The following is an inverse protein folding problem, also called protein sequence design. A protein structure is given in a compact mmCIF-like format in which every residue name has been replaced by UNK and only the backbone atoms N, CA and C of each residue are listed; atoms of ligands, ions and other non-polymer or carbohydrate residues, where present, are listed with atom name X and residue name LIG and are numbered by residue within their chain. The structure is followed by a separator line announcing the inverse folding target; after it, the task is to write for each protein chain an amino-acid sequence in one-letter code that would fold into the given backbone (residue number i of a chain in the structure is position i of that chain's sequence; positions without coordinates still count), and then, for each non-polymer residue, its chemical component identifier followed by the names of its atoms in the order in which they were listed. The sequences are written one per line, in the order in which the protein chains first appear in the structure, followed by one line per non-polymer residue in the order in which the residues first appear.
data_IF_792892060523
#
_entry.id   IF_792892060523
#
_cell.length_a   1.000
_cell.length_b   1.000
_cell.length_c   1.000
_cell.angle_alpha   90.00
_cell.angle_beta   90.00
_cell.angle_gamma   90.00
#
_symmetry.space_group_name_H-M   'P 1'
#
loop_
_entity.id
_entity.type
_entity.pdbx_description
1 polymer ?
#
# COMPACT_ATOMS: atom_id res chain seq x y z
N UNK A 1 -31.20 -28.81 -58.38
CA UNK A 1 -31.16 -30.03 -56.95
C UNK A 1 -31.22 -28.71 -55.92
N UNK A 2 -32.26 -29.03 -55.20
CA UNK A 2 -32.48 -28.18 -53.86
C UNK A 2 -31.91 -28.81 -52.48
N UNK A 3 -30.71 -27.82 -52.49
CA UNK A 3 -29.46 -29.03 -51.02
C UNK A 3 -30.41 -28.50 -50.00
N UNK A 4 -30.75 -29.85 -49.26
CA UNK A 4 -31.58 -29.49 -47.79
C UNK A 4 -30.42 -28.73 -47.10
N UNK A 5 -31.82 -27.45 -45.96
CA UNK A 5 -31.02 -26.92 -45.58
C UNK A 5 -30.44 -27.29 -44.22
N UNK A 6 -29.38 -26.62 -43.68
CA UNK A 6 -28.14 -27.25 -42.92
C UNK A 6 -29.04 -27.87 -41.45
N UNK A 7 -28.85 -29.02 -41.20
CA UNK A 7 -29.40 -28.92 -39.57
C UNK A 7 -29.19 -27.51 -38.66
N UNK A 8 -30.40 -27.45 -37.66
CA UNK A 8 -30.29 -26.69 -36.78
C UNK A 8 -29.47 -26.98 -36.09
N UNK A 9 -28.91 -26.53 -35.32
CA UNK A 9 -27.87 -26.40 -34.07
C UNK A 9 -28.44 -27.16 -32.89
N UNK A 10 -28.60 -27.77 -31.84
CA UNK A 10 -29.18 -28.13 -31.14
C UNK A 10 -29.32 -27.00 -29.80
N UNK A 11 -30.51 -26.29 -29.77
CA UNK A 11 -30.95 -25.34 -28.92
C UNK A 11 -30.56 -25.82 -27.80
N UNK A 12 -29.59 -25.24 -26.83
CA UNK A 12 -29.19 -25.58 -25.66
C UNK A 12 -30.57 -25.28 -24.69
N UNK A 13 -30.48 -25.64 -23.85
CA UNK A 13 -31.94 -25.87 -22.44
C UNK A 13 -31.82 -24.33 -22.05
N UNK A 14 -33.03 -23.73 -21.71
CA UNK A 14 -32.92 -22.39 -20.86
C UNK A 14 -32.51 -22.41 -19.63
N UNK A 15 -32.32 -23.40 -19.09
CA UNK A 15 -32.14 -23.95 -17.81
C UNK A 15 -30.04 -24.12 -18.12
N UNK A 16 -29.59 -24.55 -19.09
CA UNK A 16 -28.15 -25.12 -18.97
C UNK A 16 -27.48 -23.13 -19.22
N UNK A 17 -28.10 -22.39 -20.10
CA UNK A 17 -27.77 -21.14 -20.50
C UNK A 17 -27.47 -20.20 -19.16
N UNK A 18 -28.98 -20.43 -18.22
CA UNK A 18 -28.94 -19.59 -17.08
C UNK A 18 -27.25 -20.16 -16.72
N UNK A 19 -27.22 -21.32 -15.73
CA UNK A 19 -26.18 -21.96 -15.32
C UNK A 19 -24.58 -22.02 -15.76
N UNK A 20 -24.77 -21.56 -17.37
CA UNK A 20 -23.44 -21.07 -17.73
C UNK A 20 -23.42 -19.58 -17.66
N UNK A 21 -24.15 -18.67 -17.46
CA UNK A 21 -24.32 -17.56 -17.69
C UNK A 21 -23.72 -16.54 -16.26
N UNK A 22 -24.17 -17.48 -15.41
CA UNK A 22 -24.61 -16.83 -13.64
C UNK A 22 -22.80 -17.38 -13.32
N UNK A 23 -22.25 -18.71 -14.04
CA UNK A 23 -20.63 -18.75 -14.00
C UNK A 23 -19.48 -18.17 -14.53
N UNK A 24 -20.26 -17.73 -15.36
CA UNK A 24 -19.47 -16.84 -16.41
C UNK A 24 -19.21 -15.30 -15.67
N UNK A 25 -20.23 -14.67 -15.06
CA UNK A 25 -20.28 -13.79 -14.53
C UNK A 25 -19.55 -13.75 -13.28
N UNK A 26 -19.61 -14.76 -12.62
CA UNK A 26 -18.78 -14.39 -11.40
C UNK A 26 -16.84 -14.15 -11.43
N UNK A 27 -17.34 -15.21 -12.79
CA UNK A 27 -15.58 -15.68 -13.11
C UNK A 27 -15.17 -14.14 -13.10
N UNK A 28 -16.24 -13.31 -14.10
CA UNK A 28 -15.33 -12.52 -14.40
C UNK A 28 -15.56 -10.99 -13.26
N UNK A 29 -16.59 -11.02 -12.37
CA UNK A 29 -16.44 -10.94 -10.80
C UNK A 29 -15.13 -10.91 -10.56
N UNK A 30 -14.91 -11.95 -10.23
CA UNK A 30 -13.15 -12.41 -9.82
C UNK A 30 -12.36 -12.08 -9.99
N UNK A 31 -12.19 -12.28 -11.46
CA UNK A 31 -10.97 -11.05 -12.10
C UNK A 31 -11.05 -9.64 -12.26
N UNK A 32 -12.10 -9.46 -11.74
CA UNK A 32 -12.10 -7.64 -11.65
C UNK A 32 -11.64 -7.42 -10.13
N UNK A 33 -12.61 -8.11 -8.86
CA UNK A 33 -11.64 -8.22 -7.54
C UNK A 33 -10.04 -8.40 -7.42
N UNK A 34 -9.31 -9.91 -8.30
CA UNK A 34 -8.40 -9.53 -8.61
C UNK A 34 -7.58 -8.06 -9.36
N UNK A 35 -7.91 -8.17 -10.17
CA UNK A 35 -7.57 -6.68 -10.89
C UNK A 35 -7.43 -5.81 -9.65
N UNK A 36 -8.45 -5.70 -9.06
CA UNK A 36 -8.52 -4.02 -7.87
C UNK A 36 -7.33 -4.68 -6.99
N UNK A 37 -7.08 -6.36 -6.81
CA UNK A 37 -6.13 -6.36 -5.60
C UNK A 37 -4.43 -6.20 -6.32
N UNK A 38 -4.59 -7.27 -6.85
CA UNK A 38 -3.10 -6.83 -8.19
C UNK A 38 -2.82 -6.02 -8.66
N UNK A 39 -3.30 -4.60 -8.58
CA UNK A 39 -3.15 -2.74 -8.63
C UNK A 39 -2.01 -3.09 -7.56
N UNK A 40 -1.22 -2.16 -8.10
CA UNK A 40 -0.09 -1.53 -6.35
C UNK A 40 -0.98 -0.71 -5.85
N UNK A 41 -0.89 -0.73 -4.69
CA UNK A 41 -1.97 -0.28 -3.66
C UNK A 41 -1.99 1.77 -3.54
N UNK A 42 -1.84 2.15 -4.33
CA UNK A 42 -1.45 3.66 -4.28
C UNK A 42 -2.57 4.12 -4.07
N UNK A 43 -3.55 4.05 -4.88
CA UNK A 43 -4.91 5.00 -4.52
C UNK A 43 -5.25 4.61 -3.34
N UNK A 44 -5.75 3.44 -2.29
CA UNK A 44 -5.75 3.03 -0.76
C UNK A 44 -4.96 3.77 -0.26
N UNK A 45 -3.73 3.68 -0.46
CA UNK A 45 -2.82 3.90 0.48
C UNK A 45 -2.87 5.45 0.75
N UNK A 46 -3.12 6.50 -0.64
CA UNK A 46 -3.46 7.76 -0.51
C UNK A 46 -4.41 8.19 0.46
N UNK A 47 -5.96 7.30 0.10
CA UNK A 47 -7.08 7.48 0.94
C UNK A 47 -6.61 6.99 2.42
N UNK A 48 -5.84 6.17 2.73
CA UNK A 48 -5.42 5.88 4.66
C UNK A 48 -4.94 6.99 4.48
N UNK A 49 -4.14 7.81 4.44
CA UNK A 49 -2.83 8.42 4.79
C UNK A 49 -3.65 9.69 5.00
N UNK A 50 -4.68 9.91 4.28
CA UNK A 50 -5.26 11.11 4.02
C UNK A 50 -6.25 11.50 5.54
N UNK A 51 -7.23 10.05 5.56
CA UNK A 51 -8.08 9.39 7.10
C UNK A 51 -7.29 10.17 8.06
N UNK A 52 -5.60 9.16 8.09
CA UNK A 52 -4.52 9.39 9.26
C UNK A 52 -4.63 10.87 9.37
N UNK A 53 -4.26 11.65 8.77
CA UNK A 53 -3.68 12.88 8.89
C UNK A 53 -5.34 13.98 9.59
N UNK A 54 -6.48 13.76 8.99
CA UNK A 54 -7.75 14.21 9.67
C UNK A 54 -7.98 13.39 10.71
N UNK A 55 -7.95 12.29 11.01
CA UNK A 55 -8.15 11.53 12.59
C UNK A 55 -6.94 12.18 13.29
N UNK A 56 -6.09 12.26 12.76
CA UNK A 56 -4.93 12.05 13.75
C UNK A 56 -4.85 13.62 15.38
N UNK A 57 -5.54 14.79 14.89
CA UNK A 57 -5.97 15.47 16.08
C UNK A 57 -7.37 15.44 16.50
N UNK A 58 -8.47 14.49 15.98
CA UNK A 58 -9.54 14.36 16.36
C UNK A 58 -9.94 13.13 17.74
N UNK A 59 -8.48 11.89 18.17
CA UNK A 59 -8.90 11.30 18.69
C UNK A 59 -8.08 11.33 20.09
N UNK A 60 -9.31 11.15 21.46
CA UNK A 60 -9.29 11.49 22.75
C UNK A 60 -8.18 10.78 23.03
N UNK A 61 -7.79 9.69 22.22
CA UNK A 61 -7.09 8.70 23.16
C UNK A 61 -5.80 8.48 22.96
N UNK A 62 -4.64 8.85 23.64
CA UNK A 62 -3.02 8.86 23.23
C UNK A 62 -2.74 7.78 22.30
N UNK A 63 -2.75 6.61 22.63
CA UNK A 63 -2.78 5.79 21.67
C UNK A 63 -3.37 5.08 20.08
N UNK A 64 -4.36 5.78 20.21
CA UNK A 64 -5.30 6.02 18.83
C UNK A 64 -4.39 7.30 18.25
N UNK A 65 -3.86 8.08 18.70
CA UNK A 65 -3.17 9.14 17.94
C UNK A 65 -2.23 9.07 18.09
N UNK A 66 -1.11 7.57 18.62
CA UNK A 66 0.33 7.24 18.36
C UNK A 66 0.03 6.35 17.22
N UNK A 67 -1.08 5.62 16.62
CA UNK A 67 -0.99 4.76 15.53
C UNK A 67 -1.40 5.72 14.50
N UNK A 68 -2.21 7.07 14.12
CA UNK A 68 -2.01 7.34 13.25
C UNK A 68 -1.03 8.33 13.07
N UNK A 69 -0.06 8.84 13.60
CA UNK A 69 1.16 8.80 13.68
C UNK A 69 2.42 8.17 12.72
N UNK A 70 1.83 6.90 13.38
CA UNK A 70 2.88 5.55 13.08
C UNK A 70 2.49 4.97 11.45
N UNK A 71 1.41 5.12 10.90
CA UNK A 71 0.67 5.05 9.77
C UNK A 71 1.13 6.26 8.81
N UNK A 72 1.21 7.07 9.30
CA UNK A 72 1.52 8.43 8.23
C UNK A 72 3.35 8.36 8.18
N UNK A 73 3.93 8.11 9.38
CA UNK A 73 5.24 8.07 8.78
C UNK A 73 5.55 6.89 8.36
N UNK A 74 4.85 5.35 8.22
CA UNK A 74 5.23 4.30 7.23
C UNK A 74 4.52 4.63 6.08
N UNK A 75 3.74 5.63 5.58
CA UNK A 75 3.55 6.16 4.02
C UNK A 75 4.91 6.98 3.66
N UNK A 76 5.33 7.46 4.56
CA UNK A 76 6.24 8.70 3.56
C UNK A 76 7.54 7.95 3.87
N UNK A 77 8.05 7.05 4.87
CA UNK A 77 9.49 6.12 4.29
C UNK A 77 9.37 5.47 3.84
N UNK A 78 8.02 4.28 3.36
CA UNK A 78 7.89 3.48 2.20
C UNK A 78 8.00 4.45 0.91
N UNK A 79 6.72 5.32 0.64
CA UNK A 79 6.95 6.03 -0.67
C UNK A 79 8.64 6.58 -0.86
N UNK A 80 9.18 7.62 0.25
CA UNK A 80 10.13 7.74 -0.22
C UNK A 80 11.49 6.77 -0.94
N UNK A 81 11.31 5.43 -0.06
CA UNK A 81 12.43 4.60 -0.52
C UNK A 81 11.83 4.10 -1.77
N UNK A 82 10.91 4.04 -1.90
CA UNK A 82 10.18 3.43 -3.41
C UNK A 82 10.61 4.50 -4.88
N UNK A 83 10.35 5.47 -4.26
CA UNK A 83 10.52 6.47 -5.26
C UNK A 83 12.17 6.98 -5.54
N UNK A 84 13.15 6.37 -4.60
CA UNK A 84 14.86 6.45 -4.78
C UNK A 84 14.74 5.07 -5.58
N UNK A 85 14.20 3.96 -5.65
CA UNK A 85 14.60 2.85 -6.02
C UNK A 85 13.99 3.14 -7.37
N UNK A 86 13.13 3.35 -7.56
CA UNK A 86 12.41 3.83 -9.08
C UNK A 86 13.03 4.43 -9.81
N UNK A 87 13.48 5.85 -8.90
CA UNK A 87 14.76 6.68 -9.85
C UNK A 87 15.85 6.12 -10.14
N UNK A 88 16.27 5.34 -9.51
CA UNK A 88 17.73 4.85 -9.43
C UNK A 88 17.63 3.64 -10.44
N UNK A 89 16.46 2.63 -10.98
CA UNK A 89 16.12 2.11 -12.27
C UNK A 89 16.24 2.39 -13.31
N UNK A 90 15.34 3.92 -13.17
CA UNK A 90 15.08 4.49 -14.61
C UNK A 90 16.19 5.14 -14.64
N UNK A 91 17.58 5.94 -14.28
CA UNK A 91 18.72 6.03 -14.30
C UNK A 91 19.60 5.32 -14.65
N UNK A 92 19.26 3.71 -14.12
CA UNK A 92 19.92 2.70 -14.52
C UNK A 92 19.60 2.05 -16.67
N UNK A 93 18.52 2.33 -16.45
CA UNK A 93 17.94 1.87 -17.87
C UNK A 93 18.06 2.68 -19.08
N UNK A 94 18.19 4.23 -18.77
CA UNK A 94 18.14 5.58 -19.19
C UNK A 94 19.81 5.48 -19.60
N UNK A 95 20.35 5.27 -18.68
CA UNK A 95 22.21 4.67 -18.94
C UNK A 95 22.64 3.92 -19.90
N UNK A 96 21.88 2.53 -19.69
CA UNK A 96 22.10 1.21 -20.82
C UNK A 96 22.07 1.09 -22.10
N UNK A 97 20.61 2.61 -22.38
CA UNK A 97 19.93 2.13 -23.03
C UNK A 97 20.88 3.71 -24.41
N UNK A 98 21.36 4.51 -23.55
CA UNK A 98 22.55 5.55 -24.56
C UNK A 98 23.87 4.78 -24.62
N UNK A 99 24.53 3.72 -23.73
CA UNK A 99 25.93 3.40 -24.01
C UNK A 99 25.65 2.64 -25.45
N UNK A 100 24.49 2.13 -25.38
CA UNK A 100 24.31 0.76 -26.86
C UNK A 100 24.14 1.79 -28.26
N UNK A 101 24.10 3.51 -28.06
CA UNK A 101 23.83 4.28 -29.32
C UNK A 101 22.58 4.41 -29.62
N UNK A 102 21.51 4.03 -28.80
CA UNK A 102 20.14 3.51 -29.07
C UNK A 102 19.01 4.53 -29.00
N UNK A 103 19.83 5.35 -28.33
CA UNK A 103 19.26 7.06 -28.10
C UNK A 103 18.37 6.88 -27.23
N UNK A 104 17.36 7.46 -26.97
CA UNK A 104 15.88 7.69 -25.83
C UNK A 104 15.70 6.44 -25.46
N UNK A 105 15.05 6.27 -24.29
CA UNK A 105 14.77 5.02 -23.93
C UNK A 105 13.27 4.76 -24.87
N UNK A 106 13.43 3.86 -25.75
CA UNK A 106 12.38 2.80 -25.97
C UNK A 106 11.90 1.58 -25.80
N UNK A 107 11.03 1.24 -25.97
CA UNK A 107 10.75 -0.17 -25.40
C UNK A 107 11.34 -1.03 -26.26
N UNK A 108 11.20 -0.85 -27.41
CA UNK A 108 12.26 -1.29 -28.63
C UNK A 108 14.02 -1.63 -28.02
N UNK A 109 14.54 -0.53 -27.85
CA UNK A 109 16.06 -0.22 -27.44
C UNK A 109 16.27 -1.04 -26.06
N UNK A 110 15.19 -0.79 -24.84
CA UNK A 110 15.04 -1.58 -23.94
C UNK A 110 15.38 -2.94 -23.87
N UNK A 111 14.27 -3.80 -24.19
CA UNK A 111 14.32 -5.00 -25.26
C UNK A 111 15.73 -5.63 -25.61
N UNK A 112 16.55 -4.74 -26.27
CA UNK A 112 17.84 -4.92 -27.36
C UNK A 112 18.87 -4.72 -25.85
N UNK A 113 18.49 -4.01 -25.25
CA UNK A 113 19.76 -4.03 -23.77
C UNK A 113 19.38 -5.29 -23.15
N UNK A 114 18.06 -5.72 -22.54
CA UNK A 114 18.00 -6.82 -21.66
C UNK A 114 18.11 -7.78 -22.66
N UNK A 115 18.24 -7.89 -24.32
CA UNK A 115 18.22 -9.33 -24.83
C UNK A 115 20.25 -9.17 -25.20
N UNK A 116 20.47 -8.52 -24.65
CA UNK A 116 22.61 -8.10 -25.03
C UNK A 116 23.17 -8.54 -23.51
N UNK A 117 21.81 -8.52 -22.59
CA UNK A 117 22.62 -9.96 -21.06
C UNK A 117 23.02 -10.93 -21.43
N UNK A 118 24.30 -11.53 -21.49
CA UNK A 118 24.16 -12.96 -22.28
C UNK A 118 25.25 -13.97 -21.06
N UNK A 119 25.94 -12.65 -19.93
CA UNK A 119 26.65 -13.05 -18.90
C UNK A 119 25.80 -13.70 -17.75
N UNK A 120 26.37 -14.73 -16.95
CA UNK A 120 25.71 -15.38 -15.63
C UNK A 120 25.55 -14.37 -14.45
N UNK A 121 26.34 -13.34 -14.82
CA UNK A 121 26.67 -12.01 -14.10
C UNK A 121 25.91 -10.67 -13.77
N UNK A 122 25.54 -10.47 -15.48
CA UNK A 122 24.66 -9.47 -15.87
C UNK A 122 22.75 -9.79 -15.37
N UNK A 123 22.56 -11.16 -15.52
CA UNK A 123 21.65 -11.54 -14.83
C UNK A 123 21.36 -11.49 -13.11
N UNK A 124 22.40 -11.81 -12.51
CA UNK A 124 22.25 -11.89 -11.28
C UNK A 124 22.55 -10.65 -10.87
N UNK A 125 22.93 -9.34 -11.78
CA UNK A 125 23.05 -7.72 -11.24
C UNK A 125 21.57 -7.90 -11.95
N UNK A 126 21.06 -7.80 -12.82
CA UNK A 126 19.72 -7.28 -13.03
C UNK A 126 18.64 -8.04 -11.61
N UNK A 127 18.57 -8.98 -11.50
CA UNK A 127 17.89 -9.76 -10.52
C UNK A 127 18.51 -9.31 -9.12
N UNK A 128 19.25 -8.73 -8.61
CA UNK A 128 19.72 -7.88 -7.55
C UNK A 128 18.97 -6.75 -7.19
N UNK A 129 18.37 -6.10 -8.34
CA UNK A 129 17.23 -5.01 -8.45
C UNK A 129 16.05 -5.31 -8.23
N UNK A 130 15.61 -6.79 -8.31
CA UNK A 130 14.37 -6.89 -7.88
C UNK A 130 14.58 -7.05 -6.10
N UNK A 131 15.53 -7.61 -5.65
CA UNK A 131 15.92 -7.80 -3.74
C UNK A 131 15.75 -6.15 -3.56
N UNK A 132 15.83 -5.11 -3.95
CA UNK A 132 16.35 -3.70 -3.39
C UNK A 132 14.92 -3.48 -3.48
N UNK A 133 13.33 -3.67 -4.01
CA UNK A 133 12.89 -3.68 -4.14
C UNK A 133 11.41 -4.79 -3.22
N UNK A 134 12.05 -5.75 -3.21
CA UNK A 134 11.36 -6.38 -2.23
C UNK A 134 11.74 -6.13 -0.67
N UNK A 135 12.84 -5.63 -0.43
CA UNK A 135 13.20 -5.52 1.20
C UNK A 135 12.57 -4.02 1.52
N UNK A 136 11.99 -2.81 1.37
CA UNK A 136 10.92 -2.05 1.61
C UNK A 136 9.78 -2.29 1.58
N UNK A 137 8.97 -3.25 -0.07
CA UNK A 137 8.00 -4.31 0.52
C UNK A 137 7.73 -4.77 1.75
N UNK A 138 9.04 -5.85 1.69
CA UNK A 138 8.85 -6.65 3.29
C UNK A 138 9.08 -5.58 4.28
N UNK A 139 9.81 -4.30 4.78
CA UNK A 139 9.35 -3.92 5.61
C UNK A 139 8.45 -2.92 5.98
N UNK A 140 7.65 -2.40 4.71
CA UNK A 140 5.96 -1.82 4.71
C UNK A 140 5.03 -3.05 5.45
N UNK A 141 5.06 -4.13 4.93
CA UNK A 141 4.20 -5.14 5.63
C UNK A 141 4.55 -5.47 6.82
N UNK A 142 5.75 -5.64 7.34
CA UNK A 142 6.21 -6.31 8.91
C UNK A 142 5.93 -5.38 9.82
N UNK A 143 6.23 -3.52 9.17
CA UNK A 143 5.72 -2.71 9.63
C UNK A 143 3.94 -2.52 10.21
N UNK A 144 3.24 -2.99 9.16
CA UNK A 144 1.57 -2.61 9.18
C UNK A 144 1.15 -3.41 9.73
N UNK A 145 1.74 -5.21 9.94
CA UNK A 145 1.29 -5.84 10.99
C UNK A 145 1.82 -5.99 12.49
N UNK A 146 2.51 -5.34 12.63
CA UNK A 146 3.33 -4.57 14.23
C UNK A 146 2.41 -4.16 14.35
N UNK A 147 2.11 -2.75 13.47
CA UNK A 147 1.18 -1.54 13.99
C UNK A 147 -0.25 -2.38 13.98
N UNK A 148 -1.04 -2.89 13.08
CA UNK A 148 -2.60 -3.80 13.67
C UNK A 148 -2.67 -4.44 14.90
N UNK A 149 -1.00 -5.09 15.14
CA UNK A 149 -0.95 -5.89 16.25
C UNK A 149 -0.95 -5.39 17.47
N UNK A 150 -0.57 -4.16 17.61
CA UNK A 150 -0.74 -3.27 18.83
C UNK A 150 -2.03 -2.74 18.88
N UNK A 151 -2.54 -2.37 17.60
CA UNK A 151 -4.07 -1.74 18.05
C UNK A 151 -5.16 -2.78 18.50
N UNK A 152 -4.84 -3.73 17.91
CA UNK A 152 -5.61 -5.17 18.76
C UNK A 152 -5.64 -5.54 20.07
N UNK A 153 -4.48 -5.20 20.44
CA UNK A 153 -3.77 -5.23 21.84
C UNK A 153 -4.27 -3.84 22.63
N UNK A 154 -4.87 -2.61 22.02
CA UNK A 154 -4.86 -1.24 22.42
C UNK A 154 -4.18 -0.64 23.02
N UNK A 155 -2.66 -0.80 22.36
CA UNK A 155 -1.55 -0.25 23.14
C UNK A 155 -0.91 0.59 22.21
N UNK A 156 -0.15 1.86 22.88
CA UNK A 156 0.74 2.97 21.87
C UNK A 156 2.04 1.77 21.23
N UNK A 157 1.74 2.76 20.03
CA UNK A 157 3.37 2.22 18.94
C UNK A 157 4.48 2.75 20.21
N UNK A 158 5.47 1.84 19.53
CA UNK A 158 6.61 1.91 20.02
C UNK A 158 7.49 3.73 19.88
N UNK A 159 7.88 4.28 21.06
CA UNK A 159 8.62 5.50 20.81
C UNK A 159 7.32 6.50 20.85
N UNK A 160 6.13 6.32 21.02
CA UNK A 160 5.22 7.08 21.32
C UNK A 160 5.72 7.72 23.11
N UNK A 161 6.03 9.37 23.35
CA UNK A 161 5.37 10.06 24.01
C UNK A 161 4.26 10.61 24.66
N UNK A 162 3.61 10.69 25.02
CA UNK A 162 2.38 11.03 25.55
C UNK A 162 3.13 12.84 25.82
N UNK A 163 1.90 13.60 25.05
CA UNK A 163 2.69 15.36 24.72
C UNK A 163 2.44 15.09 26.53
N UNK A 164 3.58 15.22 27.34
CA UNK A 164 3.45 15.56 28.91
C UNK A 164 2.27 16.91 28.91
N UNK A 165 0.94 17.12 29.19
CA UNK A 165 0.50 18.05 28.84
C UNK A 165 0.86 19.10 29.76
N UNK A 166 1.26 20.76 29.56
CA UNK A 166 1.62 21.39 30.58
C UNK A 166 -0.12 22.16 30.94
N UNK A 167 -0.75 21.43 31.39
CA UNK A 167 -1.28 21.66 32.20
C UNK A 167 -2.06 20.66 33.66
N UNK A 168 -1.66 19.42 33.54
CA UNK A 168 -2.25 18.56 34.49
C UNK A 168 -1.25 18.87 35.77
N UNK A 169 -0.10 19.24 35.62
CA UNK A 169 0.40 19.96 36.87
C UNK A 169 -0.19 21.07 37.78
N UNK A 170 -1.38 21.52 37.48
CA UNK A 170 -2.05 23.33 37.88
C UNK A 170 -3.09 22.49 38.79
N UNK A 171 -3.53 21.84 38.70
CA UNK A 171 -4.71 21.64 39.25
C UNK A 171 -4.76 20.49 40.35
N UNK A 172 -3.38 20.52 41.15
CA UNK A 172 -3.85 20.02 42.66
C UNK A 172 -3.18 20.92 43.32
N UNK A 173 -3.32 22.07 43.51
CA UNK A 173 -3.69 22.96 44.22
C UNK A 173 -4.78 23.72 44.52
N UNK A 174 -5.98 22.77 45.72
CA UNK A 174 -6.96 23.43 46.15
C UNK A 174 -6.32 24.57 47.06
N UNK A 175 -7.42 25.60 47.31
CA UNK A 175 -7.36 26.88 48.09
C UNK A 175 -8.17 26.77 49.06
N UNK A 176 -8.30 25.33 49.98
CA UNK A 176 -9.14 25.26 50.59
C UNK A 176 -8.43 24.77 52.32
N UNK A 177 -7.46 25.82 52.73
CA UNK A 177 -7.73 26.05 54.03
C UNK A 177 -7.46 27.51 54.71
N UNK A 178 -7.96 27.70 55.87
CA UNK A 178 -8.05 29.34 56.14
C UNK A 178 -9.22 30.16 55.62
N UNK A 179 -10.42 29.45 56.29
CA UNK A 179 -11.58 30.55 56.21
C UNK A 179 -12.70 29.99 56.85
N UNK A 180 -12.24 29.55 58.29
CA UNK A 180 -13.02 29.52 59.26
C UNK A 180 -12.53 30.31 60.66
N UNK A 181 -13.38 31.19 60.50
CA UNK A 181 -13.58 32.17 61.50
C UNK A 181 -15.44 32.20 62.02
N UNK A 182 -14.81 31.63 63.23
CA UNK A 182 -16.40 31.88 64.36
C UNK A 182 -16.41 32.90 65.55
N UNK A 183 -16.88 33.89 64.73
CA UNK A 183 -17.95 35.25 66.21
C UNK A 183 -19.52 35.19 65.70
N UNK A 184 -19.73 34.37 66.73
CA UNK A 184 -21.02 34.43 66.86
C UNK A 184 -21.64 33.06 68.42
#
# INVERSE_FOLDING_TARGET
MNQPAPPTPPQSSPVIDLIQNFNASRTVLAVYILYLFAMPLVVPMIVGVGIAYLRSHSESEDWMHSHHRWQIRTFWYFSACFLAASVLTFAILISGTYVLGSGPPTMNAAMQWLASMTTPEEYIAASTAWLIFLAPITWFFYRNARGLLLWIKQKPVPGFKPDEQPGEAATQTSPDKEAENPDG
#
